data_IF_247154329845
#
_entry.id   IF_247154329845
#
_cell.length_a   1.000
_cell.length_b   1.000
_cell.length_c   1.000
_cell.angle_alpha   90.00
_cell.angle_beta   90.00
_cell.angle_gamma   90.00
#
_symmetry.space_group_name_H-M   'P 1'
#
loop_
_entity.id
_entity.type
_entity.pdbx_description
1 polymer ?
#
# COMPACT_ATOMS: atom_id res chain seq x y z
N UNK A 1 -7.03 23.47 8.29
CA UNK A 1 -8.34 23.33 7.87
C UNK A 1 -8.30 20.90 7.95
N UNK A 2 -9.39 20.70 8.60
CA UNK A 2 -9.32 19.45 8.37
C UNK A 2 -10.08 18.74 7.33
N UNK A 3 -9.85 17.86 6.85
CA UNK A 3 -10.46 16.86 5.92
C UNK A 3 -11.16 15.89 6.54
N UNK A 4 -12.35 15.55 6.41
CA UNK A 4 -13.12 14.61 7.50
C UNK A 4 -14.05 14.19 5.97
N UNK A 5 -14.13 12.84 6.32
CA UNK A 5 -15.22 11.75 5.61
C UNK A 5 -16.61 12.28 5.49
N UNK A 6 -17.55 13.39 4.86
CA UNK A 6 -18.46 13.26 5.18
C UNK A 6 -18.74 14.37 4.18
N UNK A 7 -19.66 14.47 3.48
CA UNK A 7 -20.21 15.11 1.90
C UNK A 7 -19.71 15.19 0.84
N UNK A 8 -20.49 15.27 -0.58
CA UNK A 8 -20.36 15.46 -1.73
C UNK A 8 -19.26 16.67 -1.94
N UNK A 9 -18.07 16.26 -2.39
CA UNK A 9 -17.23 17.24 -3.67
C UNK A 9 -16.68 16.80 -4.60
N UNK A 10 -18.25 16.77 -5.62
CA UNK A 10 -17.84 16.80 -7.09
C UNK A 10 -17.29 17.98 -7.51
N UNK A 11 -15.73 17.74 -7.74
CA UNK A 11 -15.65 19.12 -9.05
C UNK A 11 -13.62 18.85 -8.73
N UNK A 12 -13.35 18.70 -9.95
CA UNK A 12 -12.03 19.10 -10.50
C UNK A 12 -10.68 18.01 -10.33
N UNK A 13 -10.45 18.60 -11.88
CA UNK A 13 -8.63 18.12 -11.69
C UNK A 13 -8.99 17.35 -12.62
N UNK A 14 -7.92 16.82 -13.83
CA UNK A 14 -6.49 17.81 -14.66
C UNK A 14 -5.61 17.15 -15.60
N UNK A 15 -5.57 17.16 -16.90
CA UNK A 15 -4.63 16.84 -17.64
C UNK A 15 -3.04 16.56 -17.31
N UNK A 16 -2.51 15.13 -18.03
CA UNK A 16 -1.89 15.60 -19.30
C UNK A 16 -1.05 14.01 -19.72
N UNK A 17 -0.64 13.61 -20.93
CA UNK A 17 -0.36 12.89 -21.61
C UNK A 17 1.46 11.44 -21.32
N UNK A 18 0.92 10.74 -21.51
CA UNK A 18 1.59 9.43 -22.13
C UNK A 18 3.02 9.52 -21.65
N UNK A 19 3.11 8.25 -20.89
CA UNK A 19 4.58 7.46 -20.87
C UNK A 19 4.82 5.81 -20.53
N UNK A 20 5.23 4.54 -21.12
CA UNK A 20 5.31 4.02 -21.49
C UNK A 20 6.18 3.14 -19.43
N UNK A 21 5.80 2.59 -19.34
CA UNK A 21 6.31 1.78 -17.98
C UNK A 21 5.39 2.56 -16.51
N UNK A 22 4.56 2.74 -16.72
CA UNK A 22 3.72 3.42 -15.51
C UNK A 22 3.35 2.60 -14.29
N UNK A 23 3.52 2.57 -12.98
CA UNK A 23 3.55 1.61 -12.05
C UNK A 23 2.79 1.85 -11.24
N UNK A 24 1.17 0.99 -10.59
CA UNK A 24 0.74 1.63 -9.61
C UNK A 24 0.40 0.92 -8.42
N UNK A 25 0.43 1.41 -7.68
CA UNK A 25 -0.17 1.57 -6.07
C UNK A 25 -1.55 0.94 -5.62
N UNK A 26 -1.31 -0.20 -4.96
CA UNK A 26 -2.66 0.04 -3.51
C UNK A 26 -1.83 0.73 -1.99
N UNK A 27 -2.86 1.97 -1.91
CA UNK A 27 -2.58 2.69 -0.59
C UNK A 27 -3.65 2.42 0.51
N UNK A 28 -3.43 2.13 1.14
CA UNK A 28 -4.14 2.09 2.59
C UNK A 28 -3.56 3.59 3.49
N UNK A 29 -4.64 4.04 3.14
CA UNK A 29 -4.18 5.36 4.20
C UNK A 29 -5.01 5.64 5.50
N UNK A 30 -4.16 5.38 6.72
CA UNK A 30 -3.99 5.51 7.90
C UNK A 30 -3.67 6.89 8.59
N UNK A 31 -3.95 7.02 9.88
CA UNK A 31 -4.06 8.18 10.22
C UNK A 31 -2.15 8.63 10.65
N UNK A 32 -1.77 7.50 11.50
CA UNK A 32 -0.55 7.18 11.78
C UNK A 32 -0.15 5.91 11.53
N UNK A 33 0.86 5.18 12.23
CA UNK A 33 1.31 4.03 12.05
C UNK A 33 0.86 2.99 12.91
N UNK A 34 -0.08 3.37 13.85
CA UNK A 34 -0.29 2.33 14.93
C UNK A 34 -1.90 1.79 14.39
N UNK A 35 -2.09 2.86 13.83
CA UNK A 35 -3.57 2.57 13.48
C UNK A 35 -3.74 0.99 11.99
N UNK A 36 -2.23 0.47 11.43
CA UNK A 36 -1.89 -0.11 10.54
C UNK A 36 -2.76 -1.67 11.30
N UNK A 37 -2.74 -1.49 12.74
CA UNK A 37 -2.68 -3.00 13.00
C UNK A 37 -3.92 -3.18 13.64
N UNK A 38 -5.27 -1.95 12.90
CA UNK A 38 -6.56 -2.34 12.59
C UNK A 38 -6.73 -3.25 11.59
N UNK A 39 -6.14 -3.50 10.82
CA UNK A 39 -5.78 -4.51 9.64
C UNK A 39 -6.04 -5.77 10.29
N UNK A 40 -5.27 -6.59 11.55
CA UNK A 40 -5.38 -7.81 12.09
C UNK A 40 -5.63 -7.55 13.59
N UNK A 41 -6.31 -7.21 13.93
CA UNK A 41 -6.59 -6.48 15.03
C UNK A 41 -8.09 -5.81 15.34
N UNK A 42 -8.76 -5.82 14.20
CA UNK A 42 -10.29 -5.07 13.87
C UNK A 42 -11.02 -6.15 15.39
N UNK A 43 -11.94 -5.16 15.60
CA UNK A 43 -13.01 -5.67 16.37
C UNK A 43 -13.68 -6.88 15.97
N UNK A 44 -13.63 -6.87 14.07
CA UNK A 44 -14.56 -8.40 14.06
C UNK A 44 -13.31 -8.94 13.69
N UNK A 45 -12.12 -9.34 13.86
CA UNK A 45 -10.78 -9.74 13.63
C UNK A 45 -10.32 -9.17 12.54
N UNK A 46 -8.92 -9.90 12.18
CA UNK A 46 -8.81 -9.68 11.09
C UNK A 46 -9.12 -9.98 9.24
N UNK A 47 -8.60 -8.59 9.01
CA UNK A 47 -9.78 -7.66 7.45
C UNK A 47 -9.20 -9.10 6.24
N UNK A 48 -9.75 -8.94 5.38
CA UNK A 48 -9.72 -10.34 4.35
C UNK A 48 -8.68 -10.33 3.74
N UNK A 49 -7.90 -8.99 3.39
CA UNK A 49 -6.18 -8.71 2.45
C UNK A 49 -5.52 -9.54 3.65
N UNK A 50 -5.54 -9.39 5.16
CA UNK A 50 -4.21 -10.05 5.89
C UNK A 50 -4.77 -11.02 5.83
N UNK A 51 -5.90 -11.91 5.52
CA UNK A 51 -6.08 -13.26 5.75
C UNK A 51 -5.48 -13.87 4.67
N UNK A 52 -5.93 -13.44 3.48
CA UNK A 52 -5.28 -13.74 2.19
C UNK A 52 -3.53 -13.85 2.36
N UNK A 53 -3.12 -12.86 2.47
CA UNK A 53 -1.66 -12.93 2.51
C UNK A 53 -0.91 -13.79 3.13
N UNK A 54 -1.35 -13.57 4.92
CA UNK A 54 -0.85 -14.65 5.36
C UNK A 54 -1.42 -16.14 5.16
N UNK A 55 -2.36 -16.49 4.68
CA UNK A 55 -2.45 -17.66 3.93
C UNK A 55 -1.76 -18.15 2.61
N UNK A 56 -1.82 -17.17 2.14
CA UNK A 56 -0.82 -16.89 1.37
C UNK A 56 1.04 -17.36 1.45
N UNK A 57 1.35 -16.77 2.50
CA UNK A 57 2.76 -16.55 3.04
C UNK A 57 2.88 -17.80 3.74
N UNK A 58 1.87 -18.65 4.13
CA UNK A 58 1.77 -20.10 5.15
C UNK A 58 2.00 -21.11 4.03
N UNK A 59 1.12 -21.10 2.78
CA UNK A 59 1.22 -22.05 1.39
C UNK A 59 2.91 -21.44 0.88
N UNK A 60 3.53 -20.57 1.29
CA UNK A 60 5.03 -20.24 0.56
C UNK A 60 5.75 -21.48 1.44
N UNK A 61 5.61 -21.01 2.48
CA UNK A 61 6.34 -21.61 3.48
C UNK A 61 6.23 -23.56 3.51
N UNK A 62 5.09 -23.71 3.73
CA UNK A 62 4.52 -25.41 3.38
C UNK A 62 5.19 -25.91 2.03
N UNK A 63 5.31 -25.40 0.45
CA UNK A 63 5.59 -25.13 -0.50
C UNK A 63 7.20 -25.08 -0.65
N UNK A 64 7.92 -24.55 0.39
CA UNK A 64 9.33 -24.40 0.64
C UNK A 64 9.54 -22.83 -0.63
N UNK A 65 8.77 -22.42 -0.83
CA UNK A 65 8.86 -20.98 -2.16
C UNK A 65 8.27 -21.70 -3.56
N UNK A 66 7.92 -22.32 -3.60
CA UNK A 66 6.80 -22.64 -5.20
C UNK A 66 6.41 -21.05 -6.05
N UNK A 67 7.11 -20.87 -7.41
CA UNK A 67 6.85 -19.77 -8.07
C UNK A 67 5.87 -18.89 -7.33
N UNK A 68 4.53 -19.16 -7.84
CA UNK A 68 3.01 -18.98 -7.71
C UNK A 68 2.58 -18.30 -6.52
N UNK A 69 3.24 -18.84 -5.47
CA UNK A 69 2.42 -17.84 -4.04
C UNK A 69 3.74 -16.60 -3.98
N UNK A 70 4.89 -17.15 -4.14
CA UNK A 70 6.37 -16.22 -4.15
C UNK A 70 5.61 -14.93 -4.93
N UNK A 71 5.70 -15.34 -6.54
CA UNK A 71 5.12 -13.91 -7.10
C UNK A 71 3.91 -12.68 -6.55
N UNK A 72 3.13 -13.72 -5.82
CA UNK A 72 2.12 -12.68 -5.65
C UNK A 72 2.48 -12.44 -4.42
N UNK A 73 3.44 -12.75 -3.52
CA UNK A 73 3.66 -11.91 -2.62
C UNK A 73 4.74 -10.68 -2.80
N UNK A 74 5.54 -11.39 -3.47
CA UNK A 74 6.28 -10.20 -4.29
C UNK A 74 5.42 -8.94 -5.34
N UNK A 75 4.27 -9.14 -5.46
CA UNK A 75 3.11 -8.20 -6.09
C UNK A 75 2.96 -7.62 -4.63
N UNK A 76 2.40 -8.16 -3.96
CA UNK A 76 2.25 -7.25 -2.67
C UNK A 76 2.83 -6.49 -1.98
N UNK A 77 4.20 -6.81 -1.62
CA UNK A 77 5.05 -6.17 -0.96
C UNK A 77 5.61 -4.81 -2.35
N UNK A 78 5.79 -5.13 -3.49
CA UNK A 78 6.17 -4.11 -4.62
C UNK A 78 4.83 -2.78 -4.18
N UNK A 79 3.16 -3.53 -4.29
CA UNK A 79 2.39 -2.99 -4.70
C UNK A 79 1.18 -2.67 -4.18
N UNK A 80 1.32 -2.99 -2.71
CA UNK A 80 0.73 -2.38 -1.49
C UNK A 80 1.41 -2.11 -0.51
N UNK A 81 0.17 -0.95 0.32
CA UNK A 81 1.29 -0.39 0.84
C UNK A 81 0.29 0.16 1.79
N UNK A 82 0.28 0.74 3.39
CA UNK A 82 0.24 1.24 4.24
C UNK A 82 0.81 3.18 3.84
N UNK A 83 -0.28 4.30 3.95
CA UNK A 83 0.91 5.64 3.53
C UNK A 83 -0.26 6.37 5.12
N UNK A 84 1.15 6.81 5.89
CA UNK A 84 0.19 7.47 7.05
C UNK A 84 1.29 8.41 7.23
N UNK A 85 0.38 9.51 8.36
CA UNK A 85 1.77 10.49 8.65
C UNK A 85 2.57 10.34 10.22
N UNK A 86 3.59 10.43 10.48
CA UNK A 86 4.42 9.97 11.17
C UNK A 86 5.31 11.18 11.58
N UNK A 87 6.35 10.70 12.80
CA UNK A 87 7.55 11.41 12.82
C UNK A 87 8.82 11.25 12.59
N UNK A 88 9.73 12.10 12.09
CA UNK A 88 11.01 11.35 12.05
C UNK A 88 11.61 12.02 13.13
N UNK A 89 12.56 10.89 14.24
CA UNK A 89 13.60 11.23 14.85
C UNK A 89 14.17 12.16 14.55
N UNK A 90 13.81 13.29 15.43
CA UNK A 90 14.96 14.75 15.16
C UNK A 90 13.94 15.92 15.63
N UNK A 91 12.55 15.70 15.64
CA UNK A 91 11.77 17.53 15.50
C UNK A 91 10.88 17.05 16.42
N UNK A 92 9.79 17.16 17.76
CA UNK A 92 9.17 16.65 18.48
C UNK A 92 8.33 17.59 18.36
N UNK A 93 7.45 18.39 17.24
CA UNK A 93 6.59 19.11 16.85
C UNK A 93 6.58 18.81 15.88
N UNK A 94 5.41 17.89 15.47
CA UNK A 94 4.51 18.03 14.27
C UNK A 94 4.31 16.35 13.58
N UNK A 95 3.30 15.67 13.31
CA UNK A 95 3.65 15.04 11.82
C UNK A 95 3.59 15.52 10.86
N UNK A 96 5.14 15.69 9.98
CA UNK A 96 4.96 16.63 8.76
C UNK A 96 5.12 15.65 7.94
N UNK A 97 5.35 14.55 8.18
CA UNK A 97 5.65 13.68 6.76
C UNK A 97 5.07 12.35 6.74
N UNK A 98 4.63 12.10 4.99
CA UNK A 98 4.01 10.97 5.13
C UNK A 98 5.06 9.99 4.75
N UNK A 99 4.62 8.72 5.70
CA UNK A 99 5.43 7.26 5.20
C UNK A 99 4.64 6.94 4.68
N UNK A 100 5.46 5.71 3.45
CA UNK A 100 4.92 4.99 2.96
C UNK A 100 5.80 3.30 3.47
N UNK A 101 4.64 2.16 4.09
CA UNK A 101 5.09 1.15 4.30
C UNK A 101 4.56 -0.57 3.52
N UNK A 102 5.42 -1.45 3.35
CA UNK A 102 4.58 -2.35 2.51
C UNK A 102 3.90 -3.17 3.23
N UNK A 103 2.50 -3.46 3.07
CA UNK A 103 1.63 -4.16 3.75
C UNK A 103 2.13 -5.48 4.16
N UNK A 104 1.97 -5.98 3.24
CA UNK A 104 2.93 -7.73 3.84
C UNK A 104 4.01 -7.58 4.56
N UNK A 105 4.90 -6.79 4.43
CA UNK A 105 6.41 -6.75 5.49
C UNK A 105 5.62 -6.10 7.14
N UNK A 106 5.08 -5.41 7.21
CA UNK A 106 4.16 -4.81 8.37
C UNK A 106 3.09 -6.06 8.84
N UNK A 107 2.57 -6.41 8.32
CA UNK A 107 2.01 -8.05 8.37
C UNK A 107 2.52 -8.76 8.80
N UNK A 108 3.99 -9.42 8.17
CA UNK A 108 4.62 -10.42 9.04
C UNK A 108 5.37 -10.00 10.12
N UNK A 109 5.98 -8.32 10.51
CA UNK A 109 6.33 -7.77 11.48
C UNK A 109 5.84 -8.14 12.53
N UNK A 110 4.44 -8.16 12.90
CA UNK A 110 3.38 -7.89 12.95
C UNK A 110 3.00 -9.38 13.88
N UNK A 111 3.80 -10.34 13.08
CA UNK A 111 3.66 -12.15 13.96
C UNK A 111 3.95 -11.95 15.80
N UNK A 112 3.55 -12.10 16.39
CA UNK A 112 4.02 -13.10 17.54
C UNK A 112 5.44 -13.33 17.60
N UNK A 113 6.35 -13.38 18.53
CA UNK A 113 7.90 -14.25 18.32
C UNK A 113 7.22 -15.84 18.68
N UNK A 114 7.90 -16.87 18.18
CA UNK A 114 7.41 -17.68 18.35
C UNK A 114 6.22 -18.64 17.52
N UNK A 115 5.22 -17.64 17.10
CA UNK A 115 4.21 -18.67 16.27
C UNK A 115 4.32 -19.44 15.26
N UNK A 116 3.44 -20.50 15.44
CA UNK A 116 3.67 -22.02 15.17
C UNK A 116 2.46 -21.74 13.75
N UNK A 117 3.52 -22.09 12.40
CA UNK A 117 3.06 -22.47 11.13
C UNK A 117 1.35 -22.97 11.01
N UNK A 118 0.52 -22.57 10.90
CA UNK A 118 -0.67 -23.15 10.83
C UNK A 118 -1.21 -23.40 9.33
N UNK A 119 -1.30 -24.53 8.72
CA UNK A 119 -1.86 -25.06 7.79
C UNK A 119 -3.11 -23.94 6.54
N UNK A 120 -3.36 -24.44 5.70
CA UNK A 120 -4.34 -23.77 4.82
C UNK A 120 -5.04 -24.37 4.41
N UNK A 121 -6.56 -23.36 4.28
CA UNK A 121 -7.62 -24.08 4.77
C UNK A 121 -8.94 -23.04 4.20
N UNK A 122 -9.67 -23.35 4.71
CA UNK A 122 -10.89 -22.88 4.13
C UNK A 122 -11.03 -20.95 5.04
N UNK A 123 -11.49 -20.01 4.29
CA UNK A 123 -11.41 -18.85 4.49
C UNK A 123 -10.14 -18.37 5.19
N UNK A 124 -9.13 -18.83 4.27
CA UNK A 124 -7.64 -18.56 4.33
C UNK A 124 -7.53 -18.22 5.71
N UNK A 125 -7.82 -19.64 6.36
CA UNK A 125 -6.95 -19.89 7.83
C UNK A 125 -5.53 -19.65 8.18
N UNK A 126 -4.94 -20.32 6.71
CA UNK A 126 -3.49 -20.20 6.94
C UNK A 126 -2.55 -19.34 7.63
N UNK A 127 -1.35 -19.30 8.37
CA UNK A 127 -0.46 -18.17 9.06
C UNK A 127 1.09 -18.94 9.00
N UNK A 128 2.13 -18.20 8.42
CA UNK A 128 3.28 -18.83 8.54
C UNK A 128 3.99 -19.32 10.10
N UNK A 129 4.75 -19.54 9.90
CA UNK A 129 5.71 -19.80 11.09
C UNK A 129 6.38 -18.27 11.47
N UNK A 130 6.64 -17.89 12.85
CA UNK A 130 7.31 -16.47 12.87
C UNK A 130 8.89 -16.58 12.03
N UNK A 131 9.22 -17.98 12.04
CA UNK A 131 10.90 -18.81 11.75
C UNK A 131 10.81 -17.64 9.39
N UNK A 132 9.06 -18.57 9.19
CA UNK A 132 9.35 -18.00 8.00
C UNK A 132 9.04 -16.65 7.29
N UNK A 133 8.67 -15.91 8.80
CA UNK A 133 8.10 -14.73 8.43
C UNK A 133 9.22 -13.88 8.44
N UNK A 134 10.34 -14.05 9.23
CA UNK A 134 11.60 -13.93 9.01
C UNK A 134 12.68 -13.63 7.80
N UNK A 135 12.35 -14.75 7.09
CA UNK A 135 13.36 -15.67 5.84
C UNK A 135 12.32 -14.17 4.75
N UNK A 136 11.01 -14.40 4.43
CA UNK A 136 10.54 -13.41 3.71
C UNK A 136 10.28 -12.15 4.13
N UNK A 137 10.88 -11.54 5.09
CA UNK A 137 11.42 -10.46 5.83
C UNK A 137 12.38 -10.32 4.86
N UNK A 138 13.43 -11.03 5.45
CA UNK A 138 15.00 -10.53 4.56
C UNK A 138 15.06 -11.25 3.15
N UNK A 139 13.92 -11.73 2.50
CA UNK A 139 13.88 -12.16 0.85
C UNK A 139 13.12 -11.18 0.30
N UNK A 140 12.44 -10.46 0.63
CA UNK A 140 11.37 -9.54 0.26
C UNK A 140 11.53 -8.08 0.72
N UNK A 141 12.23 -7.18 0.36
CA UNK A 141 12.77 -5.98 1.21
C UNK A 141 12.36 -4.64 0.53
N UNK A 142 12.21 -3.56 0.96
CA UNK A 142 12.10 -2.15 0.46
C UNK A 142 13.02 -1.58 1.12
N UNK A 143 13.87 -0.60 0.32
CA UNK A 143 15.00 0.15 0.58
C UNK A 143 15.45 1.30 0.10
N UNK A 144 16.61 1.87 0.36
CA UNK A 144 16.81 2.97 -0.72
C UNK A 144 18.38 2.77 -1.56
N UNK A 145 18.07 2.61 -2.49
CA UNK A 145 19.52 2.73 -3.28
C UNK A 145 19.98 3.80 -3.64
N UNK A 146 21.45 3.48 -3.17
CA UNK A 146 22.47 4.63 -3.44
C UNK A 146 24.11 4.31 -4.07
N UNK A 147 23.73 4.68 -5.33
CA UNK A 147 24.48 3.97 -6.58
C UNK A 147 24.46 2.53 -6.61
N UNK A 148 25.45 2.18 -6.33
CA UNK A 148 25.67 0.58 -6.19
C UNK A 148 25.13 -0.04 -5.17
N UNK A 149 24.63 0.82 -3.71
CA UNK A 149 24.72 0.04 -2.37
C UNK A 149 23.00 0.15 -2.37
N UNK A 150 22.46 -0.77 -1.99
CA UNK A 150 21.05 -1.07 -1.46
C UNK A 150 21.47 -0.90 0.21
N UNK A 151 20.44 -0.50 0.95
CA UNK A 151 20.00 0.34 1.95
C UNK A 151 18.41 -1.07 2.64
N UNK A 152 18.47 -1.88 2.87
CA UNK A 152 16.81 -2.07 3.08
C UNK A 152 16.84 -0.87 4.11
N UNK A 153 15.35 -0.94 4.66
CA UNK A 153 14.59 0.15 5.19
C UNK A 153 13.34 0.84 5.00
N UNK A 154 12.85 0.40 5.98
CA UNK A 154 10.82 0.68 5.76
C UNK A 154 10.64 0.71 7.14
N UNK A 155 9.75 1.49 7.29
CA UNK A 155 8.46 2.80 6.47
C UNK A 155 9.89 3.71 5.79
N UNK A 156 9.37 4.02 4.52
CA UNK A 156 10.20 5.59 3.83
C UNK A 156 9.22 6.65 4.13
N UNK A 157 9.92 7.47 4.06
CA UNK A 157 9.13 9.05 4.16
C UNK A 157 8.75 9.02 2.26
N UNK A 158 7.95 9.45 2.27
CA UNK A 158 7.32 9.93 0.55
C UNK A 158 8.43 10.98 -0.31
N UNK A 159 8.65 11.86 0.19
CA UNK A 159 9.77 12.74 -0.37
C UNK A 159 10.94 11.82 -1.25
N UNK A 160 11.42 10.78 -0.11
CA UNK A 160 12.60 9.95 -0.42
C UNK A 160 12.09 9.35 -1.82
N UNK A 161 11.17 8.88 -1.99
CA UNK A 161 10.15 8.37 -3.46
C UNK A 161 10.59 9.54 -4.74
N UNK A 162 10.78 10.73 -4.46
CA UNK A 162 10.81 12.13 -5.35
C UNK A 162 12.57 12.29 -5.39
N UNK A 163 13.52 12.04 -4.70
CA UNK A 163 14.68 12.09 -4.43
C UNK A 163 15.47 12.17 -5.41
N UNK A 164 16.61 12.69 -6.45
CA UNK A 164 16.97 12.51 -7.57
C UNK A 164 18.15 11.62 -7.03
N UNK A 165 18.58 11.77 -5.98
CA UNK A 165 19.91 11.29 -5.31
C UNK A 165 20.00 9.70 -4.85
N UNK A 166 18.55 9.17 -4.61
CA UNK A 166 18.59 8.32 -4.20
C UNK A 166 16.92 7.50 -4.73
N UNK A 167 17.15 6.40 -5.37
CA UNK A 167 15.98 5.16 -5.51
C UNK A 167 15.04 4.71 -4.71
N UNK A 168 13.83 4.65 -4.15
CA UNK A 168 13.45 4.03 -3.58
C UNK A 168 13.27 2.42 -4.68
N UNK A 169 13.45 1.37 -3.93
CA UNK A 169 13.50 -0.08 -4.42
C UNK A 169 12.77 -1.51 -3.17
N UNK A 170 12.43 -2.18 -4.45
CA UNK A 170 12.32 -3.44 -4.01
C UNK A 170 13.54 -4.39 -4.49
N UNK A 171 14.02 -5.32 -3.23
CA UNK A 171 14.64 -6.03 -3.65
C UNK A 171 14.00 -7.44 -3.44
N UNK A 172 14.53 -8.45 -4.38
CA UNK A 172 14.31 -10.18 -4.08
C UNK A 172 15.49 -10.60 -3.94
N UNK A 173 16.02 -11.45 -3.07
CA UNK A 173 17.23 -12.05 -3.01
C UNK A 173 16.84 -13.24 -1.97
N UNK A 174 17.91 -14.12 -2.18
CA UNK A 174 18.34 -14.87 -1.28
C UNK A 174 18.16 -14.30 0.43
N UNK A 175 18.05 -14.88 1.55
CA UNK A 175 17.32 -13.89 2.50
C UNK A 175 18.91 -14.53 3.36
N UNK A 176 20.23 -15.36 2.66
CA UNK A 176 21.46 -15.34 3.30
C UNK A 176 22.36 -14.72 2.70
N UNK A 177 22.17 -13.96 1.20
CA UNK A 177 23.12 -13.40 0.31
C UNK A 177 23.05 -11.70 1.25
N UNK A 178 24.35 -11.77 1.43
CA UNK A 178 25.28 -10.77 1.97
C UNK A 178 25.66 -9.75 0.86
N UNK A 179 25.48 -9.49 -0.32
CA UNK A 179 25.46 -8.88 -1.15
C UNK A 179 23.93 -8.98 -2.13
N UNK A 180 24.10 -7.27 -2.90
CA UNK A 180 22.68 -7.42 -3.63
C UNK A 180 22.66 -7.19 -5.11
N UNK A 181 22.66 -8.05 -5.95
CA UNK A 181 22.91 -7.88 -7.48
C UNK A 181 21.84 -6.85 -8.06
N UNK A 182 22.51 -5.55 -8.96
CA UNK A 182 21.44 -4.77 -9.17
C UNK A 182 19.98 -5.77 -9.99
N UNK A 183 20.31 -6.68 -10.83
CA UNK A 183 19.16 -7.75 -10.80
C UNK A 183 18.27 -8.09 -10.05
N UNK A 184 18.51 -8.03 -8.55
CA UNK A 184 17.60 -8.18 -7.84
C UNK A 184 17.06 -7.00 -7.56
N UNK A 185 17.03 -6.02 -7.78
CA UNK A 185 16.71 -4.85 -7.65
C UNK A 185 15.68 -4.04 -8.49
N UNK A 186 13.86 -4.38 -7.85
CA UNK A 186 13.20 -3.47 -9.21
C UNK A 186 12.34 -2.25 -8.65
N UNK A 187 11.68 -2.14 -9.44
CA UNK A 187 11.20 -0.59 -8.88
C UNK A 187 9.61 -1.29 -8.19
N UNK A 188 9.44 -0.28 -7.28
CA UNK A 188 8.04 -0.09 -6.64
C UNK A 188 6.97 0.03 -7.96
N UNK A 189 5.87 -0.26 -7.35
CA UNK A 189 4.38 -0.62 -7.91
C UNK A 189 4.50 -1.37 -8.90
N UNK A 190 3.07 -1.81 -9.72
CA UNK A 190 2.85 -2.89 -10.40
C UNK A 190 2.40 -2.56 -11.57
N UNK A 191 3.16 -3.46 -12.69
CA UNK A 191 2.49 -3.38 -14.30
C UNK A 191 0.58 -3.19 -14.26
N UNK A 192 0.15 -2.82 -15.15
CA UNK A 192 -1.21 -3.19 -14.67
C UNK A 192 -2.40 -4.15 -15.01
N UNK A 193 -1.15 -5.24 -15.65
CA UNK A 193 -1.29 -6.53 -15.70
C UNK A 193 -0.99 -7.34 -14.22
N UNK A 194 0.08 -7.18 -13.21
CA UNK A 194 0.45 -7.32 -12.21
C UNK A 194 -0.74 -6.98 -11.49
N UNK A 195 -0.91 -5.53 -10.56
CA UNK A 195 -2.25 -5.04 -10.22
C UNK A 195 -3.58 -5.82 -10.36
N UNK A 196 -3.72 -6.22 -11.81
CA UNK A 196 -5.23 -7.02 -12.48
C UNK A 196 -5.03 -8.04 -11.50
N UNK A 197 -3.81 -8.67 -11.71
CA UNK A 197 -3.79 -9.88 -10.84
C UNK A 197 -4.21 -10.33 -9.56
N UNK A 198 -3.34 -9.21 -9.01
CA UNK A 198 -2.66 -9.15 -7.20
C UNK A 198 -4.54 -8.41 -7.09
N UNK A 199 -5.32 -8.07 -7.19
CA UNK A 199 -6.46 -7.22 -7.20
C UNK A 199 -7.92 -8.70 -7.00
N UNK A 200 -7.36 -9.14 -8.39
CA UNK A 200 -8.06 -10.06 -8.12
C UNK A 200 -8.03 -11.39 -7.42
N UNK A 201 -6.81 -11.11 -6.76
CA UNK A 201 -6.02 -12.80 -5.57
C UNK A 201 -6.97 -11.92 -4.47
N UNK A 202 -6.58 -10.65 -4.25
CA UNK A 202 -7.53 -9.95 -2.77
C UNK A 202 -9.10 -9.94 -3.50
N UNK A 203 -9.63 -9.68 -3.90
CA UNK A 203 -11.31 -9.77 -4.53
C UNK A 203 -11.76 -11.00 -4.37
N UNK A 204 -11.28 -12.11 -5.10
CA UNK A 204 -11.98 -13.46 -5.90
C UNK A 204 -12.00 -14.46 -4.77
N UNK A 205 -13.14 -14.98 -4.47
CA UNK A 205 -12.98 -16.16 -3.73
C UNK A 205 -12.72 -17.69 -4.85
N UNK A 206 -12.23 -18.74 -4.13
CA UNK A 206 -12.50 -19.90 -4.33
C UNK A 206 -13.34 -20.62 -4.32
N UNK A 207 -14.51 -20.77 -4.50
CA UNK A 207 -16.04 -21.44 -4.74
C UNK A 207 -15.86 -22.79 -3.71
N UNK A 208 -14.59 -23.00 -3.55
CA UNK A 208 -14.17 -24.56 -2.27
C UNK A 208 -14.21 -23.70 -1.33
N UNK A 209 -14.00 -22.45 -1.09
CA UNK A 209 -13.18 -22.38 0.06
C UNK A 209 -13.90 -21.69 1.58
N UNK A 210 -15.70 -22.20 0.79
CA UNK A 210 -16.51 -22.29 2.46
C UNK A 210 -16.84 -20.82 2.89
N UNK A 211 -16.58 -19.68 2.62
CA UNK A 211 -17.16 -18.95 2.97
C UNK A 211 -18.24 -18.03 2.20
N UNK A 212 -19.07 -17.32 3.26
CA UNK A 212 -20.25 -17.12 2.43
C UNK A 212 -20.05 -16.08 0.73
N UNK A 213 -21.17 -16.12 0.25
CA UNK A 213 -20.98 -15.40 -1.35
C UNK A 213 -20.68 -14.48 -1.47
N UNK A 214 -20.36 -13.91 -2.65
CA UNK A 214 -19.79 -12.83 -3.57
C UNK A 214 -20.49 -11.67 -2.91
N UNK A 215 -20.21 -10.40 -2.48
CA UNK A 215 -20.32 -9.40 -3.06
C UNK A 215 -19.17 -9.06 -3.61
N UNK A 216 -19.67 -8.98 -4.82
CA UNK A 216 -18.61 -8.42 -5.27
C UNK A 216 -18.49 -6.38 -5.26
N UNK A 217 -19.17 -6.02 -4.30
CA UNK A 217 -19.31 -4.77 -3.75
C UNK A 217 -18.69 -4.80 -2.54
N UNK A 218 -17.30 -5.90 -2.46
CA UNK A 218 -16.64 -4.97 -1.29
C UNK A 218 -16.58 -3.01 -1.57
N UNK A 219 -16.73 -2.76 -0.42
CA UNK A 219 -16.32 -1.28 -0.47
C UNK A 219 -15.16 -1.28 -0.53
N UNK A 220 -14.67 -0.24 -1.58
CA UNK A 220 -12.98 -0.02 -1.90
C UNK A 220 -13.35 1.50 -1.81
N UNK A 221 -12.12 2.03 -0.73
CA UNK A 221 -11.71 3.28 -0.68
C UNK A 221 -10.62 3.48 -1.15
N UNK A 222 -10.20 3.73 -2.37
CA UNK A 222 -9.34 3.67 -3.13
C UNK A 222 -8.95 5.03 -3.86
N UNK A 223 -7.96 5.50 -4.02
CA UNK A 223 -7.17 6.95 -5.30
C UNK A 223 -6.37 6.42 -5.94
N UNK A 224 -6.64 5.96 -7.11
CA UNK A 224 -5.58 5.67 -8.44
C UNK A 224 -4.90 7.10 -8.81
N UNK A 225 -3.85 6.84 -8.70
CA UNK A 225 -3.07 8.13 -9.36
C UNK A 225 -2.17 7.70 -10.02
N UNK A 226 -2.26 8.25 -11.45
CA UNK A 226 -1.32 7.64 -12.29
C UNK A 226 -0.14 8.96 -12.14
N UNK A 227 0.72 8.42 -12.80
CA UNK A 227 2.22 8.70 -13.17
C UNK A 227 2.00 10.66 -13.86
N UNK A 228 0.86 10.71 -14.25
CA UNK A 228 0.33 11.73 -15.73
C UNK A 228 -0.76 12.58 -14.63
N UNK A 229 -0.89 12.45 -13.10
CA UNK A 229 -1.22 13.31 -12.23
C UNK A 229 -3.06 13.13 -12.83
N UNK A 230 -3.68 11.94 -13.30
CA UNK A 230 -4.80 11.62 -12.82
C UNK A 230 -5.19 11.14 -11.60
N UNK A 231 -6.18 11.48 -10.99
CA UNK A 231 -6.61 11.19 -9.69
C UNK A 231 -8.68 10.31 -9.47
N UNK A 232 -8.71 9.27 -9.56
CA UNK A 232 -9.67 9.02 -9.58
C UNK A 232 -10.30 7.97 -8.10
N UNK A 233 -11.18 8.31 -7.55
CA UNK A 233 -11.70 7.81 -6.22
C UNK A 233 -12.59 6.46 -7.25
N UNK A 234 -12.24 5.74 -6.20
CA UNK A 234 -12.73 3.85 -6.46
C UNK A 234 -13.57 3.80 -5.56
N UNK A 235 -14.68 3.30 -5.69
CA UNK A 235 -15.57 3.54 -4.52
C UNK A 235 -15.99 1.74 -4.44
N UNK A 236 -15.80 0.42 -5.22
CA UNK A 236 -15.90 -0.76 -5.14
C UNK A 236 -14.91 -1.30 -6.49
N UNK A 237 -14.82 -2.91 -6.47
CA UNK A 237 -13.79 -3.90 -7.31
C UNK A 237 -14.15 -3.53 -9.13
N UNK A 238 -15.73 -3.35 -8.98
CA UNK A 238 -15.92 -3.18 -10.42
C UNK A 238 -15.81 -1.63 -11.11
N UNK A 239 -15.94 -0.93 -10.64
CA UNK A 239 -15.21 0.45 -10.56
C UNK A 239 -13.72 0.55 -11.21
N UNK A 240 -12.42 0.04 -10.25
CA UNK A 240 -11.75 -0.20 -10.38
C UNK A 240 -11.31 -1.33 -11.89
N UNK A 241 -12.42 -2.32 -11.70
CA UNK A 241 -11.92 -3.23 -12.93
C UNK A 241 -12.25 -2.22 -14.67
N UNK A 242 -13.42 -1.02 -14.48
CA UNK A 242 -13.73 -0.66 -15.54
C UNK A 242 -12.57 0.67 -15.79
N UNK A 243 -12.21 1.36 -14.61
CA UNK A 243 -10.83 1.88 -14.86
C UNK A 243 -10.02 1.11 -15.85
N UNK A 244 -9.37 0.33 -14.89
CA UNK A 244 -8.12 -0.58 -15.63
C UNK A 244 -8.63 -0.85 -17.12
N UNK A 245 -9.98 -1.39 -17.31
CA UNK A 245 -10.30 -1.18 -18.70
C UNK A 245 -10.26 0.08 -19.78
N UNK A 246 -11.06 0.48 -18.88
CA UNK A 246 -10.63 2.05 -19.96
C UNK A 246 -9.12 2.49 -20.03
N UNK A 247 -8.28 2.15 -19.08
CA UNK A 247 -6.76 2.73 -19.20
C UNK A 247 -6.71 1.71 -20.10
N UNK A 248 -6.46 -0.27 -20.77
CA UNK A 248 -6.34 -0.77 -21.60
C UNK A 248 -6.02 -0.33 -22.66
N UNK A 249 -7.74 0.53 -23.14
CA UNK A 249 -7.97 0.41 -24.37
C UNK A 249 -7.90 2.16 -24.82
N UNK A 250 -7.08 2.84 -24.12
CA UNK A 250 -7.09 4.04 -24.20
C UNK A 250 -8.11 4.86 -24.26
N UNK A 251 -9.43 4.69 -23.53
CA UNK A 251 -10.51 5.16 -23.42
C UNK A 251 -11.04 6.00 -22.35
N UNK A 252 -9.76 6.38 -21.36
CA UNK A 252 -9.50 7.73 -20.31
C UNK A 252 -9.68 9.08 -20.77
N UNK A 253 -10.89 9.36 -21.10
CA UNK A 253 -11.44 10.70 -21.88
C UNK A 253 -11.23 11.82 -20.78
N UNK A 254 -10.40 12.42 -20.78
CA UNK A 254 -10.61 13.93 -19.86
C UNK A 254 -11.93 14.84 -19.82
N UNK A 255 -12.21 15.15 -18.70
CA UNK A 255 -13.20 15.89 -18.56
C UNK A 255 -12.61 17.54 -19.58
N UNK A 256 -14.06 18.03 -20.68
CA UNK A 256 -13.13 19.16 -20.88
C UNK A 256 -13.29 20.38 -20.19
N UNK A 257 -12.73 21.09 -20.06
CA UNK A 257 -13.00 22.52 -19.71
C UNK A 257 -12.85 22.99 -18.23
N UNK A 258 -12.16 23.17 -17.27
CA UNK A 258 -12.11 22.98 -15.75
C UNK A 258 -10.11 23.42 -15.76
N UNK A 259 -10.14 24.49 -15.95
CA UNK A 259 -8.57 24.88 -15.55
C UNK A 259 -8.18 25.65 -14.28
N UNK A 260 -7.62 24.98 -13.40
CA UNK A 260 -7.25 25.38 -11.76
C UNK A 260 -6.28 26.80 -11.75
N UNK A 261 -7.31 27.88 -11.52
CA UNK A 261 -6.67 29.08 -11.22
C UNK A 261 -5.98 29.01 -9.75
N UNK A 262 -4.03 29.19 -9.86
CA UNK A 262 -3.77 29.37 -8.84
C UNK A 262 -3.52 30.14 -8.21
N UNK A 263 -4.88 30.99 -8.07
CA UNK A 263 -4.00 32.90 -7.55
C UNK A 263 -5.49 32.60 -5.92
N UNK A 264 -4.12 32.78 -4.89
CA UNK A 264 -5.02 33.26 -3.55
C UNK A 264 -4.71 31.63 -2.99
N UNK A 265 -3.79 32.06 -1.72
CA UNK A 265 -3.47 31.05 -1.04
C UNK A 265 -4.50 31.57 0.40
N UNK A 266 -5.38 30.55 0.95
CA UNK A 266 -6.34 31.30 1.62
C UNK A 266 -5.23 31.86 2.93
N UNK A 267 -5.09 32.84 3.34
CA UNK A 267 -4.39 33.73 4.56
C UNK A 267 -5.44 32.76 5.83
N UNK A 268 -4.66 32.09 6.79
CA UNK A 268 -5.00 31.68 7.47
C UNK A 268 -5.32 32.49 8.53
N UNK A 269 -5.57 33.42 9.39
CA UNK A 269 -5.43 34.07 10.43
C UNK A 269 -6.02 33.71 11.20
N UNK A 270 -4.68 32.96 12.64
CA UNK A 270 -4.58 32.83 13.46
C UNK A 270 -5.39 33.55 14.80
N UNK A 271 -6.48 33.55 15.21
CA UNK A 271 -7.07 34.20 16.31
C UNK A 271 -6.52 33.72 17.71
N UNK A 272 -5.75 33.96 18.08
CA UNK A 272 -5.07 33.37 19.60
C UNK A 272 -6.45 33.51 20.88
N UNK A 273 -6.32 32.77 21.06
CA UNK A 273 -7.27 32.16 22.62
C UNK A 273 -7.21 32.54 23.54
N UNK A 274 -8.21 33.55 24.60
CA UNK A 274 -8.35 34.16 25.42
C UNK A 274 -7.58 33.05 26.28
N UNK A 275 -6.91 33.91 27.05
CA UNK A 275 -6.01 33.37 28.38
C UNK A 275 -7.47 33.39 29.69
N UNK A 276 -7.03 32.38 30.10
CA UNK A 276 -8.23 31.68 30.65
C UNK A 276 -7.45 32.59 32.10
N UNK A 277 -8.40 33.42 32.85
CA UNK A 277 -8.81 34.28 33.87
C UNK A 277 -8.82 33.39 35.32
N UNK A 278 -7.44 33.54 36.32
CA UNK A 278 -7.43 32.93 37.17
C UNK A 278 -9.24 32.83 37.86
N UNK A 279 -9.81 32.04 38.66
CA UNK A 279 -10.58 32.27 39.52
C UNK A 279 -10.24 32.44 40.80
N UNK A 280 -10.69 33.60 41.54
CA UNK A 280 -10.80 33.69 42.65
C UNK A 280 -11.86 33.24 43.51
#
# INVERSE_FOLDING_TARGET
MNISLDGNAESKMGDAIHQFGERFALLEIKPDQSYCQSEWMGSKGPKRAYRKLMDLAARDEETKGLTDARQTLIQSTRGHFFAYWGETDGDQSHMHQLFIQPYLLSALKALPAGSYFTQTGSCYSGRPSSHHAVILEGSLTVGLQLGNNFHPGWPTALADFFSTAQAVRFCHKDPKALTVPSSCLLELGLEIDELQTYVNFLCTEKKSDGCERDVLEEDLKMILIGSQGFIRHITNTTELMNVIKAYREDRLVPTLGVSPRFNEHPSVTVIPKPKYAPRT
#
